data_IF_707951578252
#
_entry.id   IF_707951578252
#
_cell.length_a   1.000
_cell.length_b   1.000
_cell.length_c   1.000
_cell.angle_alpha   90.00
_cell.angle_beta   90.00
_cell.angle_gamma   90.00
#
_symmetry.space_group_name_H-M   'P 1'
#
loop_
_entity.id
_entity.type
_entity.pdbx_description
1 polymer ?
#
# COMPACT_ATOMS: atom_id res chain seq x y z
N UNK A 1 -2.11 -23.82 -3.20
CA UNK A 1 -1.84 -22.43 -2.38
C UNK A 1 -1.82 -21.48 -3.16
N UNK A 2 -2.23 -20.24 -2.87
CA UNK A 2 -2.05 -19.17 -3.77
C UNK A 2 -1.58 -17.77 -3.35
N UNK A 3 -0.11 -17.48 -3.71
CA UNK A 3 0.21 -16.66 -3.09
C UNK A 3 0.41 -15.28 -3.71
N UNK A 4 -0.47 -13.85 -2.87
CA UNK A 4 -0.25 -12.72 -3.45
C UNK A 4 1.34 -12.07 -2.91
N UNK A 5 1.94 -11.75 -3.92
CA UNK A 5 2.99 -10.23 -3.24
C UNK A 5 2.81 -9.26 -2.29
N UNK A 6 1.21 -9.18 -3.26
CA UNK A 6 0.57 -7.63 -2.94
C UNK A 6 -0.14 -7.80 -1.44
N UNK A 7 -0.41 -7.49 0.00
CA UNK A 7 -0.05 -5.93 -0.63
C UNK A 7 1.32 -5.61 0.09
N UNK A 8 2.17 -6.32 -0.21
CA UNK A 8 3.92 -5.80 0.04
C UNK A 8 4.52 -4.72 0.10
N UNK A 9 5.13 -3.86 0.65
CA UNK A 9 5.96 -2.68 0.00
C UNK A 9 6.42 -2.89 -0.98
N UNK A 10 6.82 -2.38 -2.06
CA UNK A 10 6.19 -0.55 -2.33
C UNK A 10 4.65 -0.82 -2.95
N UNK A 11 3.51 -0.15 -2.73
CA UNK A 11 2.42 -0.30 -3.43
C UNK A 11 2.10 0.14 -4.21
N UNK A 12 2.27 -0.56 -5.52
CA UNK A 12 2.29 -0.52 -6.72
C UNK A 12 0.43 -1.01 -7.38
N UNK A 13 -0.22 -0.08 -7.34
CA UNK A 13 -1.54 -0.25 -7.75
C UNK A 13 -1.68 -1.08 -9.45
N UNK A 14 -2.33 -2.49 -9.49
CA UNK A 14 -2.24 -2.60 -11.18
C UNK A 14 -2.72 -1.49 -11.83
N UNK A 15 -2.43 -1.20 -13.50
CA UNK A 15 -2.87 -0.12 -14.24
C UNK A 15 -3.88 0.09 -14.32
N UNK A 16 -5.10 -0.69 -13.99
CA UNK A 16 -6.24 -0.77 -13.94
C UNK A 16 -6.77 -0.19 -12.55
N UNK A 17 -6.04 -0.08 -11.44
CA UNK A 17 -6.21 0.56 -10.73
C UNK A 17 -5.90 2.03 -10.27
N UNK A 18 -5.05 2.81 -11.18
CA UNK A 18 -3.48 3.80 -10.80
C UNK A 18 -4.89 4.49 -10.66
N UNK A 19 -4.63 5.46 -9.58
CA UNK A 19 -5.62 6.80 -8.98
C UNK A 19 -6.65 6.63 -8.96
N UNK A 20 -7.57 5.23 -8.46
CA UNK A 20 -8.64 4.79 -8.23
C UNK A 20 -9.43 6.12 -6.96
N UNK A 21 -8.42 6.01 -6.05
CA UNK A 21 -8.57 6.70 -4.90
C UNK A 21 -8.11 8.31 -4.42
N UNK A 22 -7.54 8.50 -5.57
CA UNK A 22 -6.64 10.06 -5.62
C UNK A 22 -8.38 10.84 -5.30
N UNK A 23 -9.37 10.87 -4.93
CA UNK A 23 -10.48 11.82 -4.63
C UNK A 23 -10.72 11.19 -3.15
N UNK A 24 -10.48 10.29 -2.72
CA UNK A 24 -10.87 9.80 -1.26
C UNK A 24 -10.13 10.46 -0.36
N UNK A 25 -10.54 9.96 0.80
CA UNK A 25 -10.06 10.77 2.01
C UNK A 25 -10.21 9.70 3.27
N UNK A 26 -9.24 8.98 4.19
CA UNK A 26 -9.61 7.75 4.65
C UNK A 26 -9.58 8.63 5.98
N UNK A 27 -10.07 7.48 6.72
CA UNK A 27 -10.01 8.76 7.96
C UNK A 27 -8.65 8.03 8.98
N UNK A 28 -8.08 8.80 10.02
CA UNK A 28 -7.00 9.08 10.13
C UNK A 28 -7.54 8.03 11.69
N UNK A 29 -5.85 7.01 11.77
CA UNK A 29 -5.99 6.63 13.38
C UNK A 29 -5.90 7.37 14.42
N UNK A 30 -6.86 7.41 15.40
CA UNK A 30 -6.64 8.50 16.44
C UNK A 30 -5.09 8.51 16.91
N UNK A 31 -4.28 7.67 16.64
CA UNK A 31 -3.00 7.60 17.30
C UNK A 31 -1.65 8.10 15.75
N UNK A 32 -2.40 7.93 15.12
CA UNK A 32 -1.47 8.73 13.95
C UNK A 32 -0.29 9.76 14.38
N UNK A 33 -0.44 10.70 15.39
CA UNK A 33 0.15 11.56 16.17
C UNK A 33 1.07 11.19 17.38
N UNK A 34 1.60 9.70 17.66
CA UNK A 34 1.24 8.91 18.90
C UNK A 34 3.44 10.13 18.91
N UNK A 35 3.55 10.21 20.68
CA UNK A 35 4.41 10.77 20.90
C UNK A 35 5.33 9.95 21.53
N UNK A 36 4.58 9.11 21.54
CA UNK A 36 5.57 7.19 21.80
C UNK A 36 5.70 7.23 23.49
N UNK A 37 5.06 8.38 24.38
CA UNK A 37 5.37 9.08 25.59
C UNK A 37 5.02 7.06 26.36
N UNK A 38 5.78 6.72 27.64
CA UNK A 38 5.80 5.96 28.45
C UNK A 38 6.33 4.53 27.76
N UNK A 39 6.69 4.46 26.52
CA UNK A 39 7.27 3.31 25.57
C UNK A 39 8.82 3.29 25.62
N UNK A 40 9.15 1.97 25.26
CA UNK A 40 10.88 2.21 25.00
C UNK A 40 11.04 2.38 23.99
N UNK A 41 12.58 2.71 24.10
CA UNK A 41 13.38 3.10 23.13
C UNK A 41 13.10 2.51 21.63
N UNK A 42 12.63 1.46 21.63
CA UNK A 42 12.40 0.46 20.38
C UNK A 42 11.54 1.45 19.51
N UNK A 43 10.25 1.37 20.38
CA UNK A 43 9.42 2.31 19.67
C UNK A 43 9.61 3.56 19.16
N UNK A 44 10.38 4.40 19.71
CA UNK A 44 11.06 6.15 19.44
C UNK A 44 12.16 6.00 18.35
N UNK A 45 12.61 4.55 18.25
CA UNK A 45 13.85 5.14 17.23
C UNK A 45 13.63 3.67 16.28
N UNK A 46 12.73 3.49 15.64
CA UNK A 46 12.08 2.52 14.98
C UNK A 46 12.22 3.06 13.80
N UNK A 47 12.56 2.47 12.42
CA UNK A 47 12.39 3.19 11.14
C UNK A 47 10.97 2.29 10.30
N UNK A 48 10.37 3.07 10.79
CA UNK A 48 8.62 2.99 9.98
C UNK A 48 8.10 4.00 10.26
N UNK A 49 8.05 4.97 10.56
CA UNK A 49 7.77 6.39 10.64
C UNK A 49 7.28 7.15 9.46
N UNK A 50 6.20 7.10 9.38
CA UNK A 50 5.32 7.80 8.20
C UNK A 50 5.70 9.53 7.68
N UNK A 51 6.19 9.90 9.03
CA UNK A 51 6.97 11.05 8.78
C UNK A 51 8.00 11.08 7.85
N UNK A 52 8.75 10.44 8.86
CA UNK A 52 10.31 10.18 8.75
C UNK A 52 11.01 9.36 7.38
N UNK A 53 10.65 7.91 7.40
CA UNK A 53 11.50 6.61 6.63
C UNK A 53 9.85 6.28 5.42
N UNK A 54 9.28 6.80 5.48
CA UNK A 54 8.16 6.92 4.05
C UNK A 54 9.12 7.47 3.02
N UNK A 55 9.90 7.02 1.91
CA UNK A 55 10.53 8.11 1.47
C UNK A 55 9.87 8.66 0.12
N UNK A 56 10.03 9.42 -0.30
CA UNK A 56 9.56 10.42 -1.17
C UNK A 56 9.69 9.93 -2.73
N UNK A 57 10.68 8.90 -2.93
CA UNK A 57 10.74 8.40 -4.66
C UNK A 57 9.85 6.78 -4.22
N UNK A 58 10.39 6.22 -3.52
CA UNK A 58 9.50 4.95 -3.59
C UNK A 58 8.43 4.57 -3.52
N UNK A 59 8.01 5.30 -2.02
CA UNK A 59 6.88 4.88 -1.33
C UNK A 59 5.66 6.05 -1.93
N UNK A 60 6.24 6.92 -1.88
CA UNK A 60 5.04 7.93 -2.35
C UNK A 60 5.53 8.25 -4.11
N UNK A 61 6.37 7.90 -4.52
CA UNK A 61 6.53 8.04 -6.26
C UNK A 61 6.22 9.62 -6.45
N UNK A 62 7.24 10.30 -5.76
CA UNK A 62 7.58 12.26 -6.12
C UNK A 62 8.55 12.41 -7.19
N UNK A 63 8.34 11.50 -7.86
CA UNK A 63 9.61 11.81 -9.48
C UNK A 63 8.74 11.99 -10.49
N UNK A 64 9.18 12.82 -11.46
CA UNK A 64 8.74 13.16 -12.53
C UNK A 64 9.48 11.79 -13.72
N UNK A 65 8.80 11.69 -14.61
CA UNK A 65 9.35 10.80 -15.57
C UNK A 65 10.88 11.46 -15.96
N UNK A 66 11.07 12.76 -16.37
CA UNK A 66 11.91 13.64 -16.46
C UNK A 66 13.10 13.19 -15.22
N UNK A 67 12.65 13.37 -14.04
CA UNK A 67 13.87 12.87 -12.85
C UNK A 67 14.18 11.69 -12.91
N UNK A 68 13.16 10.48 -13.36
CA UNK A 68 13.53 9.39 -13.05
C UNK A 68 14.68 8.79 -14.36
N UNK A 69 14.42 9.24 -15.35
CA UNK A 69 15.58 9.41 -16.79
C UNK A 69 16.85 10.01 -16.79
N UNK A 70 17.23 11.16 -15.48
CA UNK A 70 17.97 10.97 -15.24
C UNK A 70 18.86 10.63 -14.15
N UNK A 71 18.03 9.53 -13.47
CA UNK A 71 18.68 8.55 -12.05
C UNK A 71 18.33 7.50 -12.44
N UNK A 72 18.85 6.58 -13.17
CA UNK A 72 18.74 5.32 -13.67
C UNK A 72 19.04 4.64 -12.72
N UNK A 73 19.67 4.53 -11.21
CA UNK A 73 19.80 3.62 -10.24
C UNK A 73 18.78 4.14 -9.61
N UNK A 74 17.96 4.60 -9.31
CA UNK A 74 16.90 4.83 -8.78
C UNK A 74 16.21 3.49 -8.91
N UNK A 75 15.30 2.93 -7.99
CA UNK A 75 14.24 1.39 -7.90
C UNK A 75 13.43 2.16 -8.63
N UNK A 76 12.75 3.41 -8.12
CA UNK A 76 11.32 3.67 -9.38
C UNK A 76 12.12 3.38 -10.76
N UNK A 77 12.46 4.20 -10.97
CA UNK A 77 13.03 3.74 -12.33
C UNK A 77 12.76 2.51 -13.00
N UNK A 78 13.93 1.53 -12.21
CA UNK A 78 13.62 -0.04 -12.48
C UNK A 78 12.43 -0.37 -12.40
N UNK A 79 11.68 -0.27 -11.76
CA UNK A 79 10.13 -0.58 -11.95
C UNK A 79 9.30 0.28 -13.30
N UNK A 80 9.61 1.72 -13.59
CA UNK A 80 8.77 2.73 -14.58
C UNK A 80 8.53 1.92 -15.93
N UNK A 81 10.58 2.19 -16.10
CA UNK A 81 10.97 1.31 -17.35
C UNK A 81 10.22 0.06 -18.09
N UNK A 82 9.85 -0.87 -17.26
CA UNK A 82 9.28 -1.62 -17.68
C UNK A 82 7.75 -1.48 -17.87
N UNK A 83 7.18 -1.17 -17.86
CA UNK A 83 5.99 -0.64 -18.08
C UNK A 83 6.05 -0.16 -19.67
N UNK A 84 5.12 -0.79 -19.49
CA UNK A 84 4.53 -0.46 -21.45
C UNK A 84 4.09 0.90 -21.40
N UNK A 85 4.41 1.93 -22.69
CA UNK A 85 4.30 3.46 -22.92
C UNK A 85 3.28 3.86 -22.12
N UNK A 86 1.73 3.48 -22.93
CA UNK A 86 0.66 3.49 -21.86
C UNK A 86 -0.14 3.44 -20.75
N UNK A 87 1.01 2.89 -19.65
CA UNK A 87 0.73 2.59 -18.35
C UNK A 87 1.49 3.80 -17.98
N UNK A 88 3.04 3.71 -18.98
CA UNK A 88 4.21 5.11 -18.11
C UNK A 88 2.66 6.29 -18.49
N UNK A 89 2.84 6.57 -19.12
CA UNK A 89 1.44 8.03 -19.23
C UNK A 89 0.59 7.85 -18.58
N UNK A 90 -0.23 6.80 -18.08
CA UNK A 90 -0.71 7.01 -17.13
C UNK A 90 -0.77 6.88 -15.79
N UNK A 91 0.73 6.65 -15.56
CA UNK A 91 1.02 6.69 -14.49
C UNK A 91 1.39 8.80 -14.05
N UNK A 92 2.16 8.48 -14.94
CA UNK A 92 2.51 10.12 -15.14
C UNK A 92 1.60 10.87 -14.89
N UNK A 93 0.15 10.91 -15.26
CA UNK A 93 -0.96 11.86 -15.21
C UNK A 93 -1.29 11.43 -13.80
N UNK A 94 -1.46 10.25 -13.45
CA UNK A 94 -1.91 10.41 -11.63
C UNK A 94 -0.95 11.09 -11.00
N UNK A 95 0.33 10.76 -10.81
CA UNK A 95 1.07 11.20 -9.72
C UNK A 95 1.30 12.50 -10.24
N UNK A 96 1.32 13.24 -11.41
CA UNK A 96 1.41 14.87 -11.31
C UNK A 96 0.61 15.81 -10.20
N UNK A 97 -0.37 15.45 -10.28
CA UNK A 97 -0.88 16.34 -8.84
C UNK A 97 -0.60 16.01 -7.85
N UNK A 98 0.14 14.82 -7.41
CA UNK A 98 0.67 14.13 -6.03
C UNK A 98 2.18 15.13 -6.26
N UNK A 99 2.89 15.09 -6.74
CA UNK A 99 3.89 15.54 -7.01
C UNK A 99 3.55 17.30 -7.12
N UNK A 100 2.82 17.84 -7.75
CA UNK A 100 2.73 19.23 -7.86
C UNK A 100 2.64 19.63 -6.05
N UNK A 101 1.57 19.52 -5.51
CA UNK A 101 0.81 19.33 -4.30
C UNK A 101 2.08 19.23 -3.05
N UNK A 102 2.88 18.36 -3.01
CA UNK A 102 3.82 18.06 -2.38
C UNK A 102 5.38 19.22 -2.66
N UNK A 103 5.39 19.57 -3.72
CA UNK A 103 6.40 20.60 -4.03
C UNK A 103 6.29 22.36 -3.56
N UNK A 104 4.89 22.40 -3.83
CA UNK A 104 4.23 23.91 -2.96
C UNK A 104 4.90 24.20 -1.68
N UNK A 105 5.53 23.32 -1.27
CA UNK A 105 6.06 23.14 0.02
C UNK A 105 5.40 23.86 1.24
N UNK A 106 4.55 23.71 1.04
CA UNK A 106 3.34 24.28 2.09
C UNK A 106 2.72 23.36 3.19
N UNK A 107 3.17 21.94 3.32
CA UNK A 107 3.20 20.86 4.05
C UNK A 107 4.52 20.64 5.16
N UNK A 108 4.09 21.24 6.51
CA UNK A 108 4.95 20.78 7.98
C UNK A 108 4.18 20.29 8.77
N UNK A 109 5.03 19.52 9.69
CA UNK A 109 4.46 18.75 10.53
C UNK A 109 3.17 17.95 10.31
N UNK A 110 2.57 17.88 11.09
CA UNK A 110 1.05 17.36 11.61
C UNK A 110 0.28 17.52 9.93
N UNK A 111 0.53 18.47 9.37
CA UNK A 111 -0.24 18.73 8.09
C UNK A 111 0.72 17.18 6.68
N UNK A 112 1.84 17.45 6.83
CA UNK A 112 2.94 16.57 6.39
C UNK A 112 2.52 14.94 6.00
N UNK A 113 2.16 14.89 8.00
CA UNK A 113 1.85 13.69 8.42
C UNK A 113 1.09 12.75 7.66
N UNK A 114 -0.24 14.03 7.75
CA UNK A 114 -1.53 13.54 7.52
C UNK A 114 -1.98 13.61 6.18
N UNK A 115 -1.18 14.45 5.51
CA UNK A 115 -1.00 14.33 3.38
C UNK A 115 -0.47 12.64 3.38
N UNK A 116 1.00 12.47 3.75
CA UNK A 116 1.44 11.11 3.72
C UNK A 116 0.68 9.96 3.51
N UNK A 117 0.25 9.82 5.03
CA UNK A 117 -0.67 8.98 5.06
C UNK A 117 -1.76 8.71 3.83
N UNK A 118 -2.58 10.08 3.29
CA UNK A 118 -3.65 9.63 2.78
C UNK A 118 -2.67 9.44 1.16
N UNK A 119 -1.82 9.76 0.99
CA UNK A 119 -1.00 9.16 -0.52
C UNK A 119 -0.80 7.46 -0.37
N UNK A 120 -0.21 6.97 0.99
CA UNK A 120 -0.39 5.68 1.42
C UNK A 120 -1.09 4.69 1.81
N UNK A 121 -2.50 5.37 1.30
CA UNK A 121 -3.80 4.59 1.96
C UNK A 121 -3.92 4.43 0.74
N UNK A 122 -3.90 5.48 -0.35
CA UNK A 122 -4.67 5.25 -1.38
C UNK A 122 -3.68 4.32 -2.49
N UNK A 123 -2.42 4.21 -2.23
CA UNK A 123 -2.15 3.56 -3.12
C UNK A 123 -2.02 1.82 -2.53
N UNK A 124 -1.86 1.97 -0.92
CA UNK A 124 -2.37 0.51 -0.41
C UNK A 124 -3.40 -0.20 -0.86
N UNK A 125 -5.02 0.47 -0.48
CA UNK A 125 -5.65 0.12 -0.70
C UNK A 125 -5.83 -0.32 -2.23
N UNK A 126 -5.77 0.17 -3.00
CA UNK A 126 -5.93 0.16 -4.43
C UNK A 126 -4.58 -0.94 -5.02
N UNK A 127 -3.95 -1.47 -4.37
CA UNK A 127 -2.95 -2.62 -4.49
C UNK A 127 -3.58 -3.55 -3.84
N UNK A 128 -4.93 -3.53 -2.78
CA UNK A 128 -5.71 -4.49 -2.39
C UNK A 128 -6.91 -4.96 -3.25
N UNK A 129 -7.50 -4.00 -3.68
CA UNK A 129 -8.48 -4.20 -5.03
C UNK A 129 -7.53 -5.11 -6.08
N UNK A 130 -6.17 -5.56 -6.16
CA UNK A 130 -5.99 -6.31 -7.35
C UNK A 130 -5.97 -7.84 -6.23
N UNK A 131 -5.60 -7.85 -5.20
CA UNK A 131 -5.89 -9.04 -4.46
C UNK A 131 -7.23 -9.28 -4.83
N UNK A 132 -8.37 -8.60 -4.13
CA UNK A 132 -9.79 -9.01 -4.20
C UNK A 132 -9.97 -9.71 -5.63
N UNK A 133 -9.69 -8.75 -6.92
CA UNK A 133 -10.12 -9.38 -8.19
C UNK A 133 -9.33 -10.33 -8.46
N UNK A 134 -8.57 -10.84 -8.15
CA UNK A 134 -7.51 -11.88 -7.89
C UNK A 134 -7.99 -12.81 -7.32
N UNK A 135 -8.62 -13.23 -6.59
CA UNK A 135 -9.13 -13.98 -5.63
C UNK A 135 -10.89 -14.19 -6.16
N UNK A 136 -11.67 -13.30 -6.57
CA UNK A 136 -12.61 -13.26 -7.25
C UNK A 136 -12.78 -14.43 -8.84
N UNK A 137 -11.91 -13.92 -9.45
CA UNK A 137 -11.42 -15.23 -10.38
C UNK A 137 -10.90 -16.40 -10.40
N UNK A 138 -10.17 -16.52 -8.96
CA UNK A 138 -9.70 -18.42 -8.64
C UNK A 138 -11.49 -19.07 -8.34
N UNK A 139 -12.11 -17.88 -7.69
CA UNK A 139 -13.29 -18.78 -7.18
C UNK A 139 -14.10 -19.16 -8.24
N UNK A 140 -14.41 -17.77 -9.23
CA UNK A 140 -14.97 -18.18 -10.62
C UNK A 140 -14.90 -19.30 -11.15
N UNK A 141 -13.27 -19.51 -11.65
CA UNK A 141 -13.06 -20.63 -12.00
C UNK A 141 -13.09 -22.11 -11.38
N UNK A 142 -12.98 -22.26 -9.82
CA UNK A 142 -13.16 -23.15 -9.28
C UNK A 142 -15.11 -23.61 -9.68
N UNK A 143 -15.68 -22.54 -9.66
CA UNK A 143 -17.28 -22.47 -10.08
C UNK A 143 -17.34 -23.23 -11.31
N UNK A 144 -16.98 -22.69 -12.48
CA UNK A 144 -16.82 -22.96 -14.03
C UNK A 144 -16.43 -24.39 -14.11
N UNK A 145 -15.17 -25.05 -13.45
CA UNK A 145 -15.36 -26.95 -13.05
C UNK A 145 -15.92 -27.72 -12.78
N UNK A 146 -16.60 -26.84 -11.11
CA UNK A 146 -17.60 -27.63 -10.71
C UNK A 146 -16.93 -28.17 -9.37
N UNK A 147 -15.83 -27.46 -9.15
CA UNK A 147 -14.86 -27.93 -7.57
C UNK A 147 -14.95 -26.75 -6.68
N UNK A 148 -16.03 -25.70 -6.69
CA UNK A 148 -16.37 -25.21 -5.55
C UNK A 148 -16.78 -25.30 -4.65
N UNK A 149 -17.98 -26.50 -4.70
CA UNK A 149 -18.38 -27.14 -3.48
C UNK A 149 -17.67 -28.02 -2.86
N UNK A 150 -16.93 -28.29 -3.49
CA UNK A 150 -15.82 -29.68 -3.14
C UNK A 150 -14.21 -29.19 -2.42
N UNK A 151 -14.15 -27.91 -2.47
CA UNK A 151 -13.24 -27.52 -2.22
C UNK A 151 -12.87 -26.12 -0.96
N UNK A 152 -12.07 -26.75 0.17
CA UNK A 152 -12.16 -26.09 1.54
C UNK A 152 -11.07 -24.55 0.87
N UNK A 153 -12.35 -22.99 1.21
CA UNK A 153 -11.37 -22.03 0.88
C UNK A 153 -10.75 -21.49 2.09
N UNK A 154 -9.31 -21.13 2.23
CA UNK A 154 -9.02 -20.43 3.63
C UNK A 154 -8.35 -19.06 3.11
N UNK A 155 -9.03 -17.99 3.30
CA UNK A 155 -7.99 -16.66 3.17
C UNK A 155 -7.27 -16.36 4.97
N UNK A 156 -5.84 -16.16 4.07
CA UNK A 156 -5.38 -15.62 5.78
C UNK A 156 -4.13 -15.03 5.17
N UNK A 157 -3.32 -14.63 6.30
CA UNK A 157 -1.75 -13.79 5.77
C UNK A 157 -1.12 -14.26 7.19
N UNK A 158 0.40 -14.51 6.78
CA UNK A 158 1.44 -14.25 7.53
C UNK A 158 1.80 -13.27 8.83
N UNK A 159 0.81 -12.11 8.41
CA UNK A 159 1.22 -11.11 9.47
C UNK A 159 0.07 -10.23 9.45
N UNK A 160 0.23 -9.15 10.31
CA UNK A 160 -0.61 -8.05 10.11
C UNK A 160 0.27 -7.02 9.44
N UNK A 161 -0.37 -5.45 9.56
CA UNK A 161 -0.29 -4.64 9.11
C UNK A 161 -0.20 -3.08 9.55
N UNK A 162 0.70 -2.38 10.05
CA UNK A 162 0.44 -0.91 10.20
C UNK A 162 -0.11 0.20 9.20
N UNK A 163 -1.40 0.35 9.34
CA UNK A 163 -1.90 1.93 8.00
C UNK A 163 -2.41 2.76 9.18
N UNK A 164 -1.06 3.40 10.11
CA UNK A 164 -0.93 4.60 10.11
C UNK A 164 -1.20 4.78 11.89
N UNK A 165 -1.67 3.59 12.22
CA UNK A 165 -1.60 3.36 13.52
C UNK A 165 -0.10 3.32 14.19
N UNK A 166 -0.06 4.18 15.17
CA UNK A 166 0.96 5.02 16.48
C UNK A 166 2.61 5.61 15.05
N UNK A 167 1.41 6.11 13.59
CA UNK A 167 1.98 7.04 13.26
C UNK A 167 3.47 6.02 12.12
N UNK A 168 3.01 4.69 12.04
CA UNK A 168 4.05 3.71 11.42
C UNK A 168 3.44 3.27 10.54
N UNK A 169 4.18 2.53 9.19
CA UNK A 169 3.97 1.85 8.21
C UNK A 169 4.50 0.61 7.99
N UNK A 170 4.07 -0.51 7.02
CA UNK A 170 4.70 -2.06 7.60
C UNK A 170 4.21 -2.66 8.77
N UNK A 171 5.41 -3.54 8.91
CA UNK A 171 4.94 -4.96 9.62
C UNK A 171 6.62 -5.52 10.37
N UNK A 172 6.85 -4.52 11.40
CA UNK A 172 8.52 -5.10 11.98
C UNK A 172 8.05 -5.05 13.91
N UNK A 173 7.02 -4.70 14.41
CA UNK A 173 6.98 -4.43 15.82
C UNK A 173 5.78 -5.77 16.20
N UNK A 174 5.63 -6.53 17.06
CA UNK A 174 4.82 -7.36 17.71
C UNK A 174 3.86 -6.37 18.34
N UNK A 175 3.17 -5.51 17.80
CA UNK A 175 2.17 -4.87 18.52
C UNK A 175 0.69 -5.69 17.36
N UNK A 176 -0.55 -5.39 17.96
CA UNK A 176 -1.65 -6.01 17.62
C UNK A 176 -2.09 -5.63 16.37
N UNK A 177 -1.52 -5.26 15.56
CA UNK A 177 -1.87 -4.37 14.17
C UNK A 177 -0.86 -5.01 13.01
N UNK A 178 0.28 -5.89 13.70
CA UNK A 178 1.02 -6.42 12.75
C UNK A 178 0.87 -8.38 13.33
N UNK A 179 -0.20 -8.64 14.33
CA UNK A 179 -0.18 -10.04 14.97
C UNK A 179 -2.10 -10.51 14.78
N UNK A 180 -2.55 -9.20 14.16
CA UNK A 180 -3.78 -9.54 14.04
C UNK A 180 -3.94 -9.84 12.77
N UNK A 181 -3.68 -11.27 11.72
CA UNK A 181 -4.61 -11.33 10.48
C UNK A 181 -6.13 -11.83 10.05
N UNK A 182 -6.38 -11.35 9.36
CA UNK A 182 -7.31 -12.22 9.02
C UNK A 182 -7.44 -13.60 9.16
N UNK A 183 -8.54 -14.46 9.01
CA UNK A 183 -8.69 -15.90 8.97
C UNK A 183 -9.94 -15.91 8.64
N UNK A 184 -10.33 -16.38 7.20
CA UNK A 184 -12.14 -16.84 6.83
C UNK A 184 -11.38 -17.73 6.40
N UNK A 185 -12.44 -19.14 6.76
CA UNK A 185 -12.69 -20.69 6.45
C UNK A 185 -14.32 -20.45 5.54
N UNK A 186 -14.01 -20.93 4.51
CA UNK A 186 -15.47 -21.68 4.12
C UNK A 186 -15.67 -22.87 3.73
N UNK A 187 -16.00 -24.26 4.48
CA UNK A 187 -16.27 -25.59 4.08
C UNK A 187 -17.61 -25.72 3.62
N UNK A 188 -17.76 -26.46 2.27
CA UNK A 188 -18.95 -26.65 2.01
C UNK A 188 -19.65 -27.31 2.75
N UNK A 189 -21.24 -27.02 2.41
CA UNK A 189 -21.96 -27.76 3.15
C UNK A 189 -22.36 -28.89 2.41
N UNK A 190 -21.98 -30.22 2.93
CA UNK A 190 -22.40 -31.58 2.13
C UNK A 190 -24.44 -31.84 2.57
#
# INVERSE_FOLDING_TARGET
MYHQKAPHRNWMPAPRHLGIFNNTTFPEPANLFDDYEGRGKAAREQDMSIEHTLTNDWDLKLLTREEMLKDTTNRLYSVYKRMPADVQDKWDSVYAQRITEYRKGNLKGKSLISWKYQQYMRDYLATVLSVDENIGRLLNYLEEIGELDNTIIVYTSDQGFFLGEHGWFDKRFMYEECQRMPLIIVIPSH
#
